data_IF_464142948099
#
_entry.id   IF_464142948099
#
_cell.length_a   1.000
_cell.length_b   1.000
_cell.length_c   1.000
_cell.angle_alpha   90.00
_cell.angle_beta   90.00
_cell.angle_gamma   90.00
#
_symmetry.space_group_name_H-M   'P 1'
#
loop_
_entity.id
_entity.type
_entity.pdbx_description
1 polymer ?
#
# COMPACT_ATOMS: atom_id res chain seq x y z
N UNK A 1 14.91 -19.12 -24.13
CA UNK A 1 15.76 -19.64 -22.59
C UNK A 1 14.83 -18.52 -21.05
N UNK A 2 13.92 -19.59 -21.03
CA UNK A 2 12.94 -18.60 -19.88
C UNK A 2 14.05 -18.68 -18.51
N UNK A 3 14.38 -17.59 -18.61
CA UNK A 3 14.83 -17.26 -16.83
C UNK A 3 14.31 -17.93 -15.37
N UNK A 4 14.93 -18.83 -15.14
CA UNK A 4 14.74 -19.71 -13.68
C UNK A 4 13.84 -19.10 -12.99
N UNK A 5 14.79 -17.66 -12.55
CA UNK A 5 14.69 -17.02 -11.65
C UNK A 5 12.83 -16.28 -11.74
N UNK A 6 12.49 -16.07 -12.78
CA UNK A 6 10.91 -15.25 -13.42
C UNK A 6 10.16 -16.31 -13.14
N UNK A 7 10.52 -17.74 -13.40
CA UNK A 7 9.35 -18.57 -13.26
C UNK A 7 8.88 -18.77 -11.37
N UNK A 8 10.52 -19.07 -10.38
CA UNK A 8 9.88 -18.73 -9.19
C UNK A 8 9.63 -17.61 -8.66
N UNK A 9 9.67 -16.44 -9.17
CA UNK A 9 8.94 -15.23 -9.13
C UNK A 9 6.90 -15.46 -9.11
N UNK A 10 7.46 -16.13 -10.84
CA UNK A 10 5.59 -16.35 -11.22
C UNK A 10 5.08 -16.96 -10.26
N UNK A 11 5.69 -18.30 -9.56
CA UNK A 11 5.06 -18.87 -8.63
C UNK A 11 4.57 -18.59 -7.41
N UNK A 12 5.72 -17.76 -6.76
CA UNK A 12 5.14 -17.25 -5.96
C UNK A 12 4.15 -15.46 -5.35
N UNK A 13 3.81 -15.03 -6.89
CA UNK A 13 2.70 -13.98 -6.99
C UNK A 13 1.29 -14.82 -7.02
N UNK A 14 1.46 -15.21 -6.43
CA UNK A 14 -0.34 -15.98 -6.24
C UNK A 14 -1.45 -15.46 -5.94
N UNK A 15 -0.91 -14.15 -5.17
CA UNK A 15 -1.97 -13.35 -4.64
C UNK A 15 -2.92 -12.14 -5.73
N UNK A 16 -4.20 -11.74 -5.75
CA UNK A 16 -4.69 -11.02 -6.68
C UNK A 16 -4.33 -9.92 -6.03
N UNK A 17 -3.66 -8.68 -6.18
CA UNK A 17 -3.65 -7.31 -6.06
C UNK A 17 -4.94 -6.42 -6.50
N UNK A 18 -5.62 -5.91 -5.80
CA UNK A 18 -6.38 -4.88 -6.48
C UNK A 18 -5.73 -3.67 -7.30
N UNK A 19 -6.04 -3.22 -8.47
CA UNK A 19 -5.70 -1.87 -9.24
C UNK A 19 -6.01 -1.01 -8.26
N UNK A 20 -4.78 -0.20 -7.85
CA UNK A 20 -4.49 1.07 -7.05
C UNK A 20 -3.43 1.83 -7.52
N UNK A 21 -3.53 3.42 -7.82
CA UNK A 21 -2.41 4.00 -7.57
C UNK A 21 -1.94 5.04 -6.43
N UNK A 22 -0.93 5.76 -6.64
CA UNK A 22 -0.69 6.76 -5.80
C UNK A 22 -1.75 7.84 -5.74
N UNK A 23 -2.38 8.23 -4.78
CA UNK A 23 -2.98 9.09 -4.46
C UNK A 23 -4.79 8.64 -3.58
N UNK A 24 -4.76 7.05 -4.06
CA UNK A 24 -5.37 6.36 -3.57
C UNK A 24 -6.01 6.08 -1.78
N UNK A 25 -6.93 6.01 -1.06
CA UNK A 25 -6.65 5.90 0.13
C UNK A 25 -7.21 3.87 0.21
N UNK A 26 -6.44 3.44 0.76
CA UNK A 26 -6.24 1.91 0.75
C UNK A 26 -6.43 1.83 2.30
N UNK A 27 -6.75 0.47 2.31
CA UNK A 27 -6.87 -0.16 3.53
C UNK A 27 -6.00 -1.63 3.49
N UNK A 28 -5.00 -2.03 4.82
CA UNK A 28 -4.28 -2.54 4.65
C UNK A 28 -4.54 -3.90 5.57
N UNK A 29 -4.85 -5.27 5.50
CA UNK A 29 -5.04 -5.93 6.57
C UNK A 29 -3.81 -6.68 6.45
N UNK A 30 -3.17 -6.64 7.80
CA UNK A 30 -2.08 -7.34 8.24
C UNK A 30 -1.73 -8.79 9.46
N UNK A 31 -1.87 -9.56 9.05
CA UNK A 31 -1.44 -10.23 10.11
C UNK A 31 -0.40 -9.99 11.56
N UNK A 32 -0.79 -9.47 12.39
CA UNK A 32 -0.05 -9.38 13.78
C UNK A 32 0.07 -10.64 14.37
N UNK A 33 1.27 -11.51 14.89
CA UNK A 33 1.62 -12.44 15.80
C UNK A 33 2.00 -11.62 17.17
N UNK A 34 0.96 -12.29 18.17
CA UNK A 34 1.24 -11.61 19.39
C UNK A 34 1.79 -12.88 20.59
N UNK A 35 2.85 -13.48 20.45
CA UNK A 35 3.17 -14.96 21.38
C UNK A 35 2.04 -16.26 20.17
N UNK A 36 1.36 -16.40 20.71
CA UNK A 36 0.80 -17.51 20.17
C UNK A 36 -0.85 -17.31 19.62
N UNK A 37 -1.18 -15.83 19.60
CA UNK A 37 -2.27 -15.30 19.07
C UNK A 37 -1.79 -14.32 17.46
N UNK A 38 -2.53 -14.97 16.70
CA UNK A 38 -2.42 -13.97 15.69
C UNK A 38 -4.02 -13.17 15.04
N UNK A 39 -3.80 -11.99 14.95
CA UNK A 39 -4.73 -11.36 14.45
C UNK A 39 -5.22 -10.04 13.06
N UNK A 40 -5.82 -9.73 12.66
CA UNK A 40 -5.80 -9.01 11.51
C UNK A 40 -6.14 -7.65 11.87
N UNK A 41 -4.75 -7.11 11.42
CA UNK A 41 -4.70 -5.54 11.78
C UNK A 41 -4.84 -4.55 10.75
N UNK A 42 -5.81 -3.77 10.38
CA UNK A 42 -5.82 -2.86 9.20
C UNK A 42 -5.05 -1.63 9.60
N UNK A 43 -4.44 -1.15 8.52
CA UNK A 43 -3.58 -0.12 8.25
C UNK A 43 -4.54 0.66 7.25
N UNK A 44 -5.38 1.59 7.57
CA UNK A 44 -5.83 2.30 6.49
C UNK A 44 -4.86 4.09 6.24
N UNK A 45 -5.01 4.41 4.89
CA UNK A 45 -4.05 5.58 5.05
C UNK A 45 -3.84 5.63 3.33
N UNK A 46 -3.41 6.67 2.65
CA UNK A 46 -3.42 6.83 1.31
C UNK A 46 -1.81 6.45 0.82
N UNK A 47 -1.90 5.57 -0.31
CA UNK A 47 -0.51 4.94 -0.87
C UNK A 47 -0.19 6.78 -1.70
N UNK A 48 1.43 6.40 -0.95
CA UNK A 48 2.16 7.83 -1.42
C UNK A 48 3.44 7.19 -2.30
N UNK A 49 3.31 6.38 -2.73
CA UNK A 49 4.35 5.93 -3.63
C UNK A 49 4.02 4.10 -3.88
N UNK A 50 4.13 3.81 -5.23
CA UNK A 50 4.28 2.29 -5.83
C UNK A 50 5.61 1.80 -6.50
N UNK A 51 5.96 0.93 -6.20
CA UNK A 51 6.86 0.40 -6.62
C UNK A 51 6.52 -0.99 -7.36
N UNK A 52 6.85 -1.00 -8.89
CA UNK A 52 6.36 -2.17 -9.60
C UNK A 52 7.30 -3.34 -10.16
N UNK A 53 8.23 -4.19 -9.56
CA UNK A 53 9.26 -4.86 -9.36
C UNK A 53 8.73 -6.37 -9.57
N UNK A 54 7.51 -6.79 -9.98
CA UNK A 54 7.34 -8.19 -10.05
C UNK A 54 7.30 -8.84 -8.62
N UNK A 55 7.77 -9.90 -7.92
CA UNK A 55 7.49 -10.71 -6.14
C UNK A 55 8.56 -9.45 -5.36
N UNK A 56 8.86 -8.30 -6.07
CA UNK A 56 9.71 -7.66 -5.24
C UNK A 56 9.02 -6.20 -5.50
N UNK A 57 7.66 -6.43 -5.62
CA UNK A 57 7.10 -5.26 -5.12
C UNK A 57 6.55 -4.31 -4.63
N UNK A 58 6.38 -2.69 -3.90
CA UNK A 58 6.27 -2.62 -2.73
C UNK A 58 5.58 -1.09 -2.53
N UNK A 59 4.63 -1.07 -1.92
CA UNK A 59 4.04 0.41 -1.86
C UNK A 59 4.03 1.28 -0.30
N UNK A 60 3.67 2.28 -0.21
CA UNK A 60 3.86 3.04 0.78
C UNK A 60 2.81 3.80 1.09
N UNK A 61 2.13 3.46 2.36
CA UNK A 61 0.80 3.67 3.00
C UNK A 61 0.99 4.80 4.06
N UNK A 62 0.88 5.95 3.94
CA UNK A 62 0.45 7.24 4.81
C UNK A 62 -0.18 7.48 5.74
N UNK A 63 -1.05 7.63 6.72
CA UNK A 63 -1.57 7.92 7.77
C UNK A 63 -0.90 8.51 8.93
N UNK A 64 -1.77 9.70 9.34
CA UNK A 64 -1.95 10.52 10.48
C UNK A 64 -2.76 9.83 11.63
N UNK A 65 -1.67 9.33 12.69
CA UNK A 65 -1.91 8.57 13.80
C UNK A 65 -1.92 9.58 14.91
N UNK A 66 -2.95 9.98 15.98
CA UNK A 66 -2.72 10.68 17.17
C UNK A 66 -1.68 11.56 17.00
N UNK A 67 -1.89 12.43 15.99
CA UNK A 67 -1.86 13.59 15.49
C UNK A 67 -0.25 13.44 14.84
N UNK A 68 0.41 12.28 14.70
CA UNK A 68 1.82 11.61 14.10
C UNK A 68 1.63 11.29 13.10
N UNK A 69 2.22 11.49 11.72
CA UNK A 69 2.60 10.71 10.69
C UNK A 69 3.63 9.94 10.52
N UNK A 70 2.14 8.42 10.21
CA UNK A 70 2.58 7.22 9.76
C UNK A 70 2.80 6.44 8.45
N UNK A 71 4.20 6.34 8.41
CA UNK A 71 4.50 5.94 6.85
C UNK A 71 4.77 4.20 7.26
N UNK A 72 4.20 3.20 6.74
CA UNK A 72 4.59 2.06 6.43
C UNK A 72 4.56 0.95 4.81
N UNK A 73 5.86 0.96 4.81
CA UNK A 73 6.21 0.04 3.44
C UNK A 73 5.92 -1.06 3.36
N UNK A 74 4.95 -1.48 2.60
CA UNK A 74 4.32 -3.32 2.54
C UNK A 74 5.30 -3.40 1.28
N UNK A 75 5.55 -5.17 1.15
CA UNK A 75 5.60 -5.63 0.23
C UNK A 75 4.64 -6.66 -0.37
N UNK A 76 4.17 -6.29 -1.59
CA UNK A 76 3.09 -6.39 -2.14
C UNK A 76 2.61 -8.26 -2.13
N UNK A 77 3.54 -9.38 -2.11
CA UNK A 77 3.28 -9.95 -1.73
C UNK A 77 3.56 -10.77 -0.46
N UNK A 78 3.80 -10.17 0.19
CA UNK A 78 4.27 -10.78 1.49
C UNK A 78 3.23 -11.73 2.46
N UNK A 79 3.12 -12.66 2.78
CA UNK A 79 2.43 -13.38 3.14
C UNK A 79 1.81 -12.66 5.00
N UNK A 80 2.51 -11.45 5.07
CA UNK A 80 2.10 -10.83 6.61
C UNK A 80 0.82 -9.95 6.00
N UNK A 81 0.69 -9.39 4.55
CA UNK A 81 -0.24 -8.91 3.83
C UNK A 81 -1.31 -9.91 3.84
N UNK A 82 -2.48 -9.31 4.27
CA UNK A 82 -3.47 -10.57 4.22
C UNK A 82 -4.34 -10.18 3.05
N UNK A 83 -4.72 -8.82 3.14
CA UNK A 83 -5.94 -8.31 2.48
C UNK A 83 -5.41 -6.84 1.85
N UNK A 84 -5.75 -6.49 0.71
CA UNK A 84 -5.75 -5.21 0.21
C UNK A 84 -7.26 -4.34 -0.33
N UNK A 85 -7.65 -3.43 -0.27
CA UNK A 85 -8.79 -2.68 -0.39
C UNK A 85 -8.72 -1.71 -1.03
N UNK A 86 -9.24 -1.30 -2.19
CA UNK A 86 -9.10 0.45 -2.38
C UNK A 86 -10.50 1.07 -1.75
N UNK A 87 -10.64 2.11 -0.93
CA UNK A 87 -11.84 2.65 0.07
C UNK A 87 -12.08 3.89 -1.01
N UNK A 88 -11.01 4.36 -1.74
CA UNK A 88 -11.36 6.09 -2.51
C UNK A 88 -10.39 5.70 -3.47
N UNK A 89 -10.75 6.54 -4.53
CA UNK A 89 -9.73 6.76 -5.68
C UNK A 89 -9.52 8.20 -5.24
N UNK A 90 -7.79 8.82 -5.32
CA UNK A 90 -7.65 10.10 -5.54
C UNK A 90 -7.00 10.47 -6.71
N UNK A 91 -7.76 11.61 -7.13
CA UNK A 91 -6.57 12.16 -8.05
C UNK A 91 -5.19 13.48 -8.43
N UNK A 92 -4.23 12.53 -8.62
CA UNK A 92 -3.21 13.20 -8.09
C UNK A 92 -2.66 13.44 -9.69
N UNK A 93 -1.05 14.07 -9.94
CA UNK A 93 -0.42 14.00 -11.08
C UNK A 93 0.88 13.40 -11.43
N UNK A 94 1.39 12.91 -9.76
CA UNK A 94 2.78 12.85 -9.35
C UNK A 94 2.52 11.30 -9.08
N UNK A 95 3.42 10.56 -9.49
CA UNK A 95 3.77 8.84 -9.16
C UNK A 95 4.35 8.51 -8.06
N UNK A 96 4.95 9.70 -6.90
CA UNK A 96 5.67 9.95 -5.57
C UNK A 96 4.64 11.07 -4.86
N UNK A 97 4.44 10.84 -4.32
CA UNK A 97 3.78 12.28 -3.00
C UNK A 97 4.37 12.66 -1.84
N UNK A 98 5.32 12.77 -2.01
CA UNK A 98 6.54 12.36 -0.63
C UNK A 98 6.04 14.08 -0.47
N UNK A 99 5.56 15.12 -1.10
CA UNK A 99 5.06 16.07 -1.04
C UNK A 99 3.76 16.17 0.56
N UNK A 100 3.55 15.62 0.81
CA UNK A 100 2.41 15.38 1.88
C UNK A 100 2.62 15.18 2.71
N UNK A 101 4.64 14.50 3.21
CA UNK A 101 5.05 14.93 4.54
C UNK A 101 4.60 16.36 5.05
N UNK A 102 5.37 16.98 4.33
CA UNK A 102 5.38 18.40 4.79
C UNK A 102 3.73 19.03 4.57
N UNK A 103 2.83 18.57 4.61
CA UNK A 103 1.62 18.89 4.80
C UNK A 103 0.54 18.33 5.73
N UNK A 104 -0.45 19.23 6.72
CA UNK A 104 -1.16 19.16 7.00
C UNK A 104 -2.86 19.53 6.93
N UNK A 105 -3.77 18.72 7.65
CA UNK A 105 -5.08 19.13 7.69
C UNK A 105 -5.51 19.40 6.16
N UNK A 106 -6.10 21.22 6.02
CA UNK A 106 -6.96 21.02 4.57
C UNK A 106 -5.70 20.85 3.24
N UNK A 107 -4.71 21.41 4.01
CA UNK A 107 -3.52 21.32 2.25
C UNK A 107 -3.49 19.75 2.13
N UNK A 108 -3.18 18.43 3.03
CA UNK A 108 -3.08 17.45 2.59
C UNK A 108 -4.14 16.73 1.80
N UNK A 109 -5.80 16.98 1.99
CA UNK A 109 -6.63 16.86 1.03
C UNK A 109 -6.43 16.08 -0.50
N UNK A 110 -6.50 15.36 -0.59
CA UNK A 110 -6.21 14.68 -2.13
C UNK A 110 -7.63 14.62 -2.33
N UNK A 111 -7.96 15.29 -3.76
CA UNK A 111 -9.43 15.74 -4.62
C UNK A 111 -9.86 13.98 -4.90
N UNK A 112 -11.17 14.13 -4.66
CA UNK A 112 -11.64 12.51 -5.30
C UNK A 112 -11.53 12.05 -6.98
N UNK A 113 -11.13 11.17 -7.28
CA UNK A 113 -11.25 11.07 -8.85
C UNK A 113 -12.93 10.93 -8.88
N UNK A 114 -13.95 11.42 -9.09
CA UNK A 114 -14.89 11.60 -9.42
C UNK A 114 -15.14 11.36 -11.20
N UNK A 115 -14.63 10.08 -11.91
CA UNK A 115 -15.40 9.66 -12.95
C UNK A 115 -16.19 8.71 -12.83
#
# INVERSE_FOLDING_TARGET
MSNIIQQLDAEQMNRKVPDFTPGDTVVVQVKVKEGNRERLQAFEGVCIAKRNRGINSAFTVRKVSHGEGVERVFQTYSPSVAEIQVKRRGKVRRAKLYYLRGRTGKAARIKEDVK
#
